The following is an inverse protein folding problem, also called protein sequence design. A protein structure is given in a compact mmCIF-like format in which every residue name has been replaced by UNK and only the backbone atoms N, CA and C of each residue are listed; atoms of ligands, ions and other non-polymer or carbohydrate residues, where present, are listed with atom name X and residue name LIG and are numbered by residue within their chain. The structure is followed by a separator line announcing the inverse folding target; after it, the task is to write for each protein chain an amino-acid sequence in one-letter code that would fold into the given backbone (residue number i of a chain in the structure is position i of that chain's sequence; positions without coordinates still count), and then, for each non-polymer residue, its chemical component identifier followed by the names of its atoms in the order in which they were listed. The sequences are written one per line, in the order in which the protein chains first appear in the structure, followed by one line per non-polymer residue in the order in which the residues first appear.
data_IF_287603132118
#
_entry.id   IF_287603132118
#
_cell.length_a   1.000
_cell.length_b   1.000
_cell.length_c   1.000
_cell.angle_alpha   90.00
_cell.angle_beta   90.00
_cell.angle_gamma   90.00
#
_symmetry.space_group_name_H-M   'P 1'
#
loop_
_entity.id
_entity.type
_entity.pdbx_description
1 polymer ?
#
# COMPACT_ATOMS: atom_id res chain seq x y z
N UNK A 1 7.48 17.79 -11.16
CA UNK A 1 8.06 17.07 -10.43
C UNK A 1 9.37 16.77 -10.20
N UNK A 2 10.29 16.72 -9.03
CA UNK A 2 11.66 16.02 -9.02
C UNK A 2 11.99 14.86 -8.78
N UNK A 3 11.03 14.20 -8.29
CA UNK A 3 11.35 13.24 -7.21
C UNK A 3 9.88 11.74 -7.22
N UNK A 4 10.00 10.60 -7.71
CA UNK A 4 9.31 9.97 -7.45
C UNK A 4 9.63 8.79 -6.67
N UNK A 5 9.13 8.15 -6.15
CA UNK A 5 9.73 7.57 -4.71
C UNK A 5 8.54 6.29 -4.71
N UNK A 6 9.04 5.40 -5.34
CA UNK A 6 7.82 4.10 -5.35
C UNK A 6 8.60 3.20 -4.54
N UNK A 7 7.84 2.92 -3.29
CA UNK A 7 8.42 1.68 -2.52
C UNK A 7 7.33 0.65 -2.00
N UNK A 8 8.14 -0.50 -2.21
CA UNK A 8 7.13 -1.68 -2.10
C UNK A 8 7.69 -2.34 -0.83
N UNK A 9 6.74 -2.32 0.34
CA UNK A 9 6.97 -2.59 1.61
C UNK A 9 6.02 -2.38 2.52
N UNK A 10 6.28 -2.63 3.87
CA UNK A 10 5.86 -2.39 5.16
C UNK A 10 5.66 -1.31 5.52
N UNK A 11 4.63 -0.76 5.89
CA UNK A 11 4.59 0.54 6.35
C UNK A 11 5.66 1.06 7.37
N UNK A 12 5.97 0.20 8.70
CA UNK A 12 7.17 1.01 9.53
C UNK A 12 8.79 1.02 8.62
N UNK A 13 8.58 0.61 7.38
CA UNK A 13 10.02 0.52 6.46
C UNK A 13 9.55 1.74 5.70
N UNK A 14 8.50 2.05 4.94
CA UNK A 14 7.89 3.25 4.15
C UNK A 14 8.11 4.62 5.13
N UNK A 15 7.58 4.66 6.27
CA UNK A 15 7.95 5.88 7.23
C UNK A 15 9.24 6.42 7.44
N UNK A 16 10.03 5.30 7.24
CA UNK A 16 11.65 5.84 7.64
C UNK A 16 11.99 6.82 6.15
N UNK A 17 11.77 6.62 4.87
CA UNK A 17 12.08 7.39 3.90
C UNK A 17 11.15 8.38 3.74
N UNK A 18 9.97 8.49 4.45
CA UNK A 18 8.77 9.50 4.22
C UNK A 18 9.46 10.84 5.13
N UNK A 19 9.39 12.03 4.55
CA UNK A 19 9.62 13.01 5.21
C UNK A 19 8.36 13.73 6.17
N UNK A 20 8.40 13.72 7.45
CA UNK A 20 7.80 14.35 8.39
C UNK A 20 6.25 15.36 8.22
N UNK A 21 7.08 16.32 7.23
CA UNK A 21 6.01 17.30 6.54
C UNK A 21 5.92 16.71 5.20
N UNK A 22 5.64 15.94 4.70
CA UNK A 22 4.48 15.04 3.80
C UNK A 22 3.25 15.25 3.94
N UNK A 23 2.63 15.86 3.51
CA UNK A 23 1.22 16.08 2.88
C UNK A 23 0.73 14.53 2.36
N UNK A 24 -0.22 14.06 2.86
CA UNK A 24 -1.13 12.56 2.68
C UNK A 24 -2.33 12.58 1.29
N UNK A 25 -2.44 11.60 0.95
CA UNK A 25 -3.56 11.85 -0.35
C UNK A 25 -4.68 12.21 0.70
N UNK A 26 -5.60 11.55 1.37
CA UNK A 26 -6.58 11.85 2.04
C UNK A 26 -6.85 13.55 2.40
N UNK A 27 -5.68 13.73 3.20
CA UNK A 27 -6.16 15.08 3.53
C UNK A 27 -5.86 16.25 1.94
N UNK A 28 -5.09 15.76 1.02
CA UNK A 28 -5.31 16.45 -0.38
C UNK A 28 -6.28 16.24 -1.44
N UNK A 29 -7.41 15.26 -1.05
CA UNK A 29 -8.27 15.21 -1.55
C UNK A 29 -9.19 16.03 -1.38
N UNK A 30 -9.67 16.07 -0.10
CA UNK A 30 -10.53 16.66 0.99
C UNK A 30 -10.39 18.33 0.54
N UNK A 31 -9.14 18.75 0.43
CA UNK A 31 -8.94 19.95 0.28
C UNK A 31 -9.29 21.01 -0.81
N UNK A 32 -9.03 19.57 -1.99
CA UNK A 32 -9.62 20.10 -3.69
C UNK A 32 -10.64 20.13 -3.67
N UNK A 33 -11.53 18.93 -2.78
CA UNK A 33 -13.10 18.97 -2.39
C UNK A 33 -13.69 20.13 -2.18
N UNK A 34 -13.43 21.10 -1.36
CA UNK A 34 -13.54 21.92 -0.68
C UNK A 34 -13.58 23.07 -1.49
N UNK A 35 -12.18 22.96 -2.29
CA UNK A 35 -12.20 23.93 -2.93
C UNK A 35 -13.43 24.04 -4.72
N UNK A 36 -13.40 22.99 -4.45
CA UNK A 36 -14.54 22.70 -6.13
C UNK A 36 -16.10 23.30 -5.62
N UNK A 37 -16.49 22.67 -3.82
CA UNK A 37 -17.56 23.18 -3.86
C UNK A 37 -17.66 24.70 -3.51
N UNK A 38 -16.87 25.47 -3.06
CA UNK A 38 -16.93 27.27 -3.03
C UNK A 38 -17.09 27.56 -4.50
N UNK A 39 -18.26 26.91 -5.67
CA UNK A 39 -18.36 27.94 -6.71
C UNK A 39 -18.62 29.03 -6.30
N UNK A 40 -18.13 30.29 -7.38
CA UNK A 40 -18.63 31.45 -7.56
C UNK A 40 -19.73 31.33 -7.82
N UNK A 41 -20.78 31.66 -7.57
CA UNK A 41 -22.49 31.74 -8.26
C UNK A 41 -22.19 33.01 -8.97
N UNK A 42 -21.49 32.72 -10.25
CA UNK A 42 -21.30 34.25 -10.87
C UNK A 42 -23.41 34.59 -11.54
N UNK A 43 -23.89 35.40 -10.91
CA UNK A 43 -25.24 36.00 -11.37
C UNK A 43 -25.09 36.74 -12.62
N UNK A 44 -24.97 36.26 -13.69
CA UNK A 44 -25.06 37.37 -14.94
C UNK A 44 -26.28 38.24 -14.41
N UNK A 45 -25.47 39.70 -14.19
CA UNK A 45 -26.49 40.67 -14.10
C UNK A 45 -26.43 41.08 -15.93
N UNK A 46 -27.64 41.46 -16.76
CA UNK A 46 -27.36 41.84 -17.93
C UNK A 46 -26.82 43.57 -17.84
N UNK A 47 -25.72 43.43 -19.00
CA UNK A 47 -25.00 44.85 -18.98
C UNK A 47 -23.62 44.56 -18.35
N UNK A 48 -23.20 43.87 -17.67
CA UNK A 48 -22.17 43.56 -16.95
C UNK A 48 -21.31 42.95 -17.68
N UNK A 49 -19.72 43.21 -18.11
CA UNK A 49 -18.95 42.63 -18.75
C UNK A 49 -18.85 41.07 -17.90
N UNK A 50 -18.84 40.04 -18.71
CA UNK A 50 -18.22 38.87 -17.65
C UNK A 50 -17.45 38.49 -16.93
N UNK A 51 -17.14 38.20 -15.85
CA UNK A 51 -16.20 38.30 -15.05
C UNK A 51 -15.22 37.15 -15.13
N UNK A 52 -13.97 37.39 -15.71
CA UNK A 52 -12.95 36.75 -16.36
C UNK A 52 -13.04 35.33 -15.19
N UNK A 53 -12.16 34.17 -15.40
CA UNK A 53 -12.82 33.45 -14.63
C UNK A 53 -11.20 33.27 -14.02
N UNK A 54 -10.79 33.48 -12.89
CA UNK A 54 -9.95 33.61 -11.76
C UNK A 54 -9.14 32.28 -12.03
N UNK A 55 -7.76 32.38 -12.12
CA UNK A 55 -7.42 30.53 -12.28
C UNK A 55 -7.04 30.62 -11.11
N UNK A 56 -7.67 29.79 -10.63
CA UNK A 56 -7.11 28.85 -8.88
C UNK A 56 -5.80 28.78 -9.33
N UNK A 57 -4.83 29.38 -8.29
CA UNK A 57 -3.51 29.15 -8.14
C UNK A 57 -3.85 27.46 -7.66
N UNK A 58 -2.86 26.42 -8.16
CA UNK A 58 -2.56 25.29 -7.82
C UNK A 58 -1.91 25.41 -6.43
N UNK A 59 -2.62 24.63 -5.56
CA UNK A 59 -1.57 24.28 -4.25
C UNK A 59 -0.30 23.72 -4.38
N UNK A 60 0.58 24.35 -3.55
CA UNK A 60 2.15 23.98 -3.77
C UNK A 60 1.98 22.90 -2.43
N UNK A 61 2.93 21.55 -2.92
CA UNK A 61 3.08 20.42 -1.91
C UNK A 61 4.38 20.27 -2.15
N UNK A 62 5.34 20.17 -1.42
CA UNK A 62 6.49 20.04 -0.99
C UNK A 62 7.06 18.59 -0.96
N UNK A 63 6.34 17.79 -0.36
CA UNK A 63 6.36 16.15 -0.58
C UNK A 63 4.84 16.01 -0.45
N UNK A 64 4.68 14.53 -0.94
CA UNK A 64 3.33 14.22 -1.06
C UNK A 64 3.55 12.64 -1.02
N UNK A 65 3.09 12.36 0.10
CA UNK A 65 3.04 10.63 0.28
C UNK A 65 1.19 10.24 0.35
N UNK A 66 1.65 8.70 0.29
CA UNK A 66 0.55 8.18 -0.21
C UNK A 66 0.56 6.83 0.35
N UNK A 67 0.01 6.41 1.47
CA UNK A 67 0.39 5.01 2.11
C UNK A 67 -0.58 4.31 1.44
N UNK A 68 -0.05 2.89 2.09
CA UNK A 68 -0.88 1.39 0.90
C UNK A 68 -2.70 1.91 1.30
N UNK A 69 -2.83 2.20 2.22
CA UNK A 69 -4.26 1.83 3.30
C UNK A 69 -5.03 3.63 2.75
N UNK A 70 -4.30 4.22 2.12
CA UNK A 70 -5.38 5.63 1.19
C UNK A 70 -6.17 5.15 0.51
N UNK A 71 -5.81 4.26 -0.36
CA UNK A 71 -6.22 3.92 -1.63
C UNK A 71 -7.43 3.70 -1.78
N UNK A 72 -8.13 2.72 -0.77
CA UNK A 72 -8.91 2.49 0.08
C UNK A 72 -9.99 3.53 0.58
N UNK A 73 -9.20 5.00 0.48
CA UNK A 73 -9.89 5.75 1.22
C UNK A 73 -10.54 7.28 0.76
N UNK A 74 -10.05 6.62 -1.06
CA UNK A 74 -10.56 7.67 -1.66
C UNK A 74 -11.44 7.24 -3.16
N UNK A 75 -11.72 8.75 -3.47
CA UNK A 75 -13.29 7.57 -4.85
C UNK A 75 -12.56 6.53 -5.69
N UNK A 76 -13.23 5.96 -6.15
CA UNK A 76 -12.68 5.27 -7.29
C UNK A 76 -11.70 6.22 -8.42
N UNK A 77 -12.73 7.07 -8.85
CA UNK A 77 -12.44 7.79 -9.53
C UNK A 77 -11.28 8.38 -9.66
N UNK A 78 -10.79 8.90 -8.52
CA UNK A 78 -9.52 9.42 -7.88
C UNK A 78 -8.33 8.66 -8.36
N UNK A 79 -8.26 6.88 -7.99
CA UNK A 79 -7.46 6.05 -8.45
C UNK A 79 -7.62 5.83 -10.15
N UNK A 80 -8.57 6.11 -11.33
CA UNK A 80 -8.67 5.82 -12.23
C UNK A 80 -8.18 7.08 -13.23
N UNK A 81 -8.22 8.29 -12.02
CA UNK A 81 -7.73 9.57 -13.15
C UNK A 81 -6.83 9.80 -11.78
N UNK A 82 -5.64 9.46 -11.73
CA UNK A 82 -4.65 9.26 -11.01
C UNK A 82 -3.98 10.69 -11.06
N UNK A 83 -3.70 10.62 -12.78
CA UNK A 83 -2.54 11.69 -12.73
C UNK A 83 -3.27 13.38 -12.94
N UNK A 84 -4.27 12.97 -13.32
CA UNK A 84 -5.21 14.08 -13.37
C UNK A 84 -5.11 14.55 -12.23
N UNK A 85 -5.70 14.11 -10.74
CA UNK A 85 -5.74 14.34 -9.33
C UNK A 85 -4.72 15.11 -9.14
N UNK A 86 -3.37 14.17 -9.40
CA UNK A 86 -2.27 14.51 -8.76
C UNK A 86 -1.39 16.17 -9.97
N UNK A 87 -1.97 16.29 -11.13
CA UNK A 87 -1.60 17.69 -11.87
C UNK A 87 -2.51 18.73 -11.67
N UNK A 88 -3.97 19.25 -10.25
CA UNK A 88 -4.43 20.20 -9.98
C UNK A 88 -3.41 20.53 -8.74
N UNK A 89 -2.49 19.81 -8.47
CA UNK A 89 -1.45 20.52 -7.56
C UNK A 89 -0.01 20.59 -8.14
N UNK A 90 0.78 21.55 -7.40
CA UNK A 90 2.09 21.85 -7.67
C UNK A 90 2.89 20.94 -6.84
N UNK A 91 2.94 19.73 -7.36
CA UNK A 91 4.57 18.40 -6.26
C UNK A 91 5.69 18.68 -6.41
N UNK A 92 6.34 18.63 -5.21
CA UNK A 92 7.90 18.87 -5.72
C UNK A 92 8.45 17.33 -5.28
N UNK A 93 8.08 16.76 -4.49
CA UNK A 93 8.16 14.80 -4.66
C UNK A 93 7.21 14.37 -4.08
N UNK A 94 7.04 13.02 -4.91
CA UNK A 94 6.19 11.99 -4.49
C UNK A 94 6.31 10.73 -3.86
N UNK A 95 6.12 10.17 -2.67
CA UNK A 95 6.48 9.04 -1.93
C UNK A 95 5.24 8.24 -2.34
N UNK A 96 5.50 7.12 -2.83
CA UNK A 96 4.27 6.00 -2.91
C UNK A 96 4.55 4.78 -2.39
N UNK A 97 3.63 4.14 -1.83
CA UNK A 97 3.79 3.01 -0.67
C UNK A 97 2.98 2.06 -1.53
N UNK A 98 3.24 0.80 -1.79
CA UNK A 98 2.83 -0.10 -2.64
C UNK A 98 1.79 0.16 -3.73
N UNK A 99 1.69 0.77 -4.76
CA UNK A 99 0.79 1.32 -5.26
C UNK A 99 0.07 0.10 -6.35
N UNK A 100 -1.33 0.37 -6.48
CA UNK A 100 -2.09 -0.33 -7.14
C UNK A 100 -1.34 -0.68 -9.04
N UNK A 101 -1.37 -1.44 -9.61
CA UNK A 101 -1.07 -1.40 -11.03
C UNK A 101 -1.05 -0.36 -12.24
N UNK A 102 -2.54 -0.25 -11.57
CA UNK A 102 -2.80 0.79 -12.57
C UNK A 102 -2.59 2.32 -12.31
N UNK A 103 -2.29 2.50 -10.99
CA UNK A 103 -1.56 3.52 -10.67
C UNK A 103 -0.02 3.59 -10.90
N UNK A 104 0.77 2.59 -11.03
CA UNK A 104 1.89 2.64 -10.97
C UNK A 104 2.26 2.59 -12.62
N UNK A 105 0.76 2.21 -13.82
CA UNK A 105 1.08 2.31 -15.42
C UNK A 105 1.13 3.64 -15.34
N UNK A 106 0.26 4.28 -15.06
CA UNK A 106 0.20 5.73 -15.07
C UNK A 106 0.96 6.39 -14.85
N UNK A 107 1.86 5.98 -13.56
CA UNK A 107 3.07 7.15 -13.52
C UNK A 107 4.49 6.88 -14.45
N UNK A 108 4.49 5.38 -15.11
CA UNK A 108 5.28 5.53 -15.67
C UNK A 108 5.13 5.60 -17.03
N UNK A 109 3.86 6.14 -17.66
CA UNK A 109 3.45 6.25 -18.66
C UNK A 109 3.51 8.04 -19.17
N UNK A 110 3.29 8.93 -17.64
CA UNK A 110 3.44 10.09 -17.62
C UNK A 110 4.55 10.67 -17.42
N UNK A 111 5.75 10.09 -16.83
CA UNK A 111 6.60 10.77 -16.18
C UNK A 111 8.20 10.17 -16.80
N UNK A 112 8.88 11.03 -16.73
CA UNK A 112 10.24 10.72 -17.24
C UNK A 112 10.99 9.24 -16.10
N UNK A 113 11.29 8.53 -16.72
CA UNK A 113 12.18 7.31 -15.58
C UNK A 113 12.90 7.81 -15.14
N UNK A 114 14.13 8.86 -15.57
CA UNK A 114 14.88 9.48 -14.66
C UNK A 114 14.78 10.02 -13.25
N UNK A 115 13.69 10.15 -12.84
CA UNK A 115 12.98 10.94 -12.00
C UNK A 115 12.33 10.00 -11.30
N UNK A 116 11.80 8.64 -11.53
CA UNK A 116 11.23 7.15 -10.63
C UNK A 116 12.11 6.61 -10.27
N UNK A 117 12.32 6.42 -8.93
CA UNK A 117 13.18 5.46 -8.04
C UNK A 117 11.86 4.38 -7.30
N UNK A 118 12.57 2.95 -7.38
CA UNK A 118 12.02 2.13 -7.45
C UNK A 118 12.48 1.31 -6.21
N UNK A 119 11.93 0.99 -5.37
CA UNK A 119 12.54 0.27 -4.02
C UNK A 119 12.03 -0.69 -3.40
N UNK A 120 12.39 -1.89 -3.29
CA UNK A 120 12.01 -3.01 -2.89
C UNK A 120 12.54 -3.04 -1.33
N UNK A 121 11.69 -3.58 -0.39
CA UNK A 121 12.17 -3.67 1.01
C UNK A 121 12.73 -4.85 1.01
N UNK A 122 14.07 -5.38 1.04
CA UNK A 122 14.68 -6.34 1.28
C UNK A 122 14.03 -7.39 2.15
N UNK A 123 13.32 -9.00 2.25
CA UNK A 123 12.94 -9.72 3.03
C UNK A 123 13.69 -10.74 3.41
N UNK A 124 13.71 -11.35 4.63
CA UNK A 124 14.56 -12.14 5.30
C UNK A 124 14.59 -13.24 4.38
N UNK A 125 15.48 -14.29 3.43
CA UNK A 125 15.17 -15.18 3.06
C UNK A 125 15.30 -16.34 3.92
N UNK A 126 14.61 -17.71 3.46
CA UNK A 126 13.96 -18.40 4.56
C UNK A 126 15.36 -19.48 4.01
N UNK A 127 16.22 -19.43 5.18
CA UNK A 127 17.21 -20.48 5.60
C UNK A 127 16.85 -21.84 6.12
N UNK A 128 18.16 -22.67 6.04
CA UNK A 128 17.98 -24.55 6.66
C UNK A 128 17.79 -23.89 7.94
N UNK A 129 19.01 -23.15 8.63
CA UNK A 129 18.26 -23.04 10.38
C UNK A 129 17.56 -22.87 10.83
N UNK A 130 16.65 -22.27 9.76
CA UNK A 130 15.06 -21.25 10.12
C UNK A 130 14.01 -22.66 10.30
N UNK A 131 14.17 -23.46 8.94
CA UNK A 131 13.48 -24.81 9.08
C UNK A 131 13.62 -25.70 10.45
N UNK A 132 15.25 -25.73 10.44
CA UNK A 132 15.32 -26.46 11.84
C UNK A 132 14.73 -26.08 13.00
N UNK A 133 15.12 -24.60 13.20
CA UNK A 133 14.35 -23.96 14.52
C UNK A 133 13.03 -24.12 14.37
N UNK A 134 12.26 -23.84 13.34
CA UNK A 134 10.57 -24.27 13.14
C UNK A 134 10.13 -25.90 13.48
N UNK A 135 11.13 -26.63 12.67
CA UNK A 135 10.81 -27.86 13.39
C UNK A 135 10.69 -28.53 14.70
N UNK A 136 12.06 -28.25 15.54
CA UNK A 136 12.34 -27.93 16.88
C UNK A 136 11.60 -27.36 17.47
N UNK A 137 10.80 -26.46 17.64
CA UNK A 137 10.30 -25.23 18.82
C UNK A 137 9.09 -25.48 18.35
N UNK A 138 8.37 -25.58 16.99
CA UNK A 138 6.67 -25.11 16.58
C UNK A 138 5.92 -25.73 18.01
N UNK A 139 6.30 -27.14 17.79
CA UNK A 139 5.10 -28.13 18.96
C UNK A 139 5.21 -27.75 20.24
N UNK A 140 6.57 -26.86 20.99
CA UNK A 140 6.32 -26.32 22.35
C UNK A 140 5.21 -25.05 21.99
N UNK A 141 5.19 -24.59 21.19
CA UNK A 141 3.82 -23.21 20.85
C UNK A 141 2.54 -23.26 20.64
N UNK A 142 2.45 -24.53 19.51
CA UNK A 142 1.33 -25.39 19.13
C UNK A 142 1.33 -26.58 19.31
N UNK A 143 0.74 -26.57 20.36
CA UNK A 143 0.44 -28.24 20.99
C UNK A 143 -0.22 -28.95 19.81
N UNK A 144 0.09 -30.11 19.82
CA UNK A 144 -1.37 -31.13 19.38
C UNK A 144 -1.32 -31.19 17.94
N UNK A 145 -0.42 -30.08 17.52
CA UNK A 145 -0.27 -29.83 15.60
C UNK A 145 0.58 -30.29 15.10
N UNK A 146 1.14 -31.34 15.40
CA UNK A 146 2.21 -32.03 14.25
C UNK A 146 1.89 -32.55 12.91
N UNK A 147 0.73 -32.82 12.39
CA UNK A 147 -0.31 -32.58 11.28
C UNK A 147 0.01 -31.31 10.35
N UNK A 148 -0.35 -30.26 10.95
CA UNK A 148 0.08 -29.12 10.57
C UNK A 148 1.59 -28.25 10.44
N UNK A 149 2.34 -28.56 11.45
CA UNK A 149 3.92 -28.61 11.70
C UNK A 149 4.49 -29.10 10.23
N UNK A 150 3.74 -30.31 9.94
CA UNK A 150 4.41 -31.02 8.73
C UNK A 150 4.03 -30.36 7.38
N UNK A 151 3.15 -30.16 7.50
CA UNK A 151 2.43 -29.17 6.25
C UNK A 151 2.97 -28.02 5.99
N UNK A 152 3.19 -26.75 7.10
CA UNK A 152 3.85 -25.81 7.21
C UNK A 152 5.21 -26.01 6.60
N UNK A 153 6.44 -27.38 6.96
CA UNK A 153 7.54 -27.33 6.76
C UNK A 153 7.32 -27.56 5.10
N UNK A 154 6.52 -28.66 4.54
CA UNK A 154 6.97 -28.78 3.41
C UNK A 154 6.60 -27.51 2.71
N UNK A 155 5.38 -26.64 3.02
CA UNK A 155 5.42 -25.38 1.94
C UNK A 155 6.29 -24.52 2.21
N UNK A 156 7.29 -24.36 3.08
CA UNK A 156 8.20 -23.11 3.63
C UNK A 156 9.73 -24.23 2.22
N UNK A 157 9.91 -25.28 2.31
CA UNK A 157 11.09 -25.36 2.48
C UNK A 157 11.49 -25.44 0.95
N UNK A 158 10.60 -25.09 -0.22
CA UNK A 158 11.15 -24.54 -1.52
C UNK A 158 11.59 -23.13 -1.50
N UNK A 159 11.19 -22.56 -0.55
CA UNK A 159 11.52 -21.42 -0.15
C UNK A 159 13.24 -21.30 0.29
N UNK A 160 13.64 -21.76 0.74
CA UNK A 160 15.12 -22.20 1.09
C UNK A 160 16.03 -21.57 -0.18
N UNK A 161 17.24 -21.22 0.33
CA UNK A 161 17.92 -20.89 -0.76
C UNK A 161 17.58 -20.29 -1.92
N UNK A 162 16.63 -19.02 -1.43
CA UNK A 162 15.64 -18.65 -2.63
C UNK A 162 15.69 -19.21 -4.45
N UNK A 163 15.33 -20.72 -4.03
CA UNK A 163 15.29 -21.30 -5.70
C UNK A 163 13.36 -20.58 -6.22
N UNK A 164 12.64 -20.43 -5.32
CA UNK A 164 11.77 -20.12 -5.45
C UNK A 164 11.37 -18.32 -5.47
N UNK A 165 10.62 -17.99 -6.92
CA UNK A 165 10.11 -16.69 -7.12
C UNK A 165 8.79 -16.34 -6.41
N UNK A 166 7.87 -17.26 -6.42
CA UNK A 166 6.46 -17.14 -6.21
C UNK A 166 6.27 -16.91 -5.10
N UNK A 167 5.45 -16.16 -4.11
CA UNK A 167 4.67 -16.55 -3.24
C UNK A 167 4.63 -17.80 -2.91
N UNK A 168 4.36 -18.02 -1.55
CA UNK A 168 3.68 -19.66 -0.61
C UNK A 168 2.24 -18.59 -0.60
N UNK A 169 1.38 -19.62 -0.62
CA UNK A 169 -0.29 -19.47 -0.25
C UNK A 169 -0.52 -20.80 0.25
N UNK A 170 -0.52 -20.62 1.90
CA UNK A 170 -0.77 -20.99 3.03
C UNK A 170 -2.22 -21.04 3.43
N UNK A 171 -3.34 -21.85 3.36
CA UNK A 171 -4.68 -22.05 3.86
C UNK A 171 -4.81 -22.87 4.90
N UNK A 172 -4.54 -21.76 6.21
CA UNK A 172 -4.75 -22.37 7.50
C UNK A 172 -7.07 -22.33 7.71
N UNK A 173 -7.69 -23.73 7.99
CA UNK A 173 -8.76 -24.34 8.06
C UNK A 173 -9.17 -24.70 9.13
N UNK A 174 -10.00 -24.89 9.87
CA UNK A 174 -10.14 -25.35 11.54
C UNK A 174 -11.25 -24.72 12.89
N UNK A 175 -11.84 -25.11 13.49
CA UNK A 175 -12.37 -24.44 14.50
C UNK A 175 -11.39 -23.36 15.02
N UNK A 176 -11.61 -22.34 16.04
CA UNK A 176 -11.60 -21.51 17.11
C UNK A 176 -10.51 -21.98 17.58
N UNK A 177 -9.18 -21.22 18.16
CA UNK A 177 -8.50 -22.32 19.23
C UNK A 177 -7.10 -22.49 19.06
N UNK A 178 -7.59 -23.64 17.32
CA UNK A 178 -5.97 -24.57 17.26
C UNK A 178 -5.01 -24.10 16.72
N UNK A 179 -4.41 -22.55 16.59
CA UNK A 179 -3.70 -21.79 16.95
C UNK A 179 -2.86 -21.69 15.60
N UNK A 180 -4.08 -21.38 14.73
CA UNK A 180 -3.87 -21.02 13.32
C UNK A 180 -3.07 -19.97 13.23
N UNK A 181 -3.59 -18.83 14.14
CA UNK A 181 -2.78 -17.54 14.33
C UNK A 181 -1.44 -17.29 14.76
N UNK A 182 -1.29 -18.75 15.96
CA UNK A 182 -0.10 -18.24 16.69
C UNK A 182 0.88 -18.96 15.70
N UNK A 183 0.53 -20.16 14.70
CA UNK A 183 1.14 -20.85 13.94
C UNK A 183 1.57 -19.33 12.56
N UNK A 184 1.06 -18.65 12.58
CA UNK A 184 1.33 -17.40 11.74
C UNK A 184 2.67 -16.64 12.46
N UNK A 185 1.91 -16.17 13.31
CA UNK A 185 2.83 -15.63 14.40
C UNK A 185 4.41 -16.30 14.61
N UNK A 186 4.42 -17.03 14.67
CA UNK A 186 5.18 -17.86 15.15
C UNK A 186 6.78 -18.11 13.64
N UNK A 187 5.87 -18.30 12.46
CA UNK A 187 6.79 -17.86 11.30
C UNK A 187 7.30 -16.87 10.82
N UNK A 188 6.62 -15.57 11.03
CA UNK A 188 7.16 -13.97 10.65
C UNK A 188 7.82 -14.02 12.09
N UNK A 189 7.85 -14.16 13.08
CA UNK A 189 9.49 -14.39 14.07
C UNK A 189 10.22 -14.82 13.56
N UNK A 190 10.04 -16.05 13.20
CA UNK A 190 11.15 -16.69 12.78
C UNK A 190 11.99 -16.12 11.27
N UNK A 191 11.14 -15.57 10.76
CA UNK A 191 11.45 -14.50 9.58
C UNK A 191 11.87 -13.37 9.32
N UNK A 192 11.68 -12.65 11.15
CA UNK A 192 12.49 -11.71 11.47
C UNK A 192 11.66 -10.23 11.05
N UNK A 193 10.49 -10.55 11.22
CA UNK A 193 9.57 -9.61 10.89
C UNK A 193 8.25 -9.66 11.58
N UNK A 194 7.32 -9.13 11.23
CA UNK A 194 5.78 -9.03 12.04
C UNK A 194 4.83 -9.24 11.48
N UNK A 195 4.22 -9.89 11.61
CA UNK A 195 2.55 -10.75 10.98
C UNK A 195 2.04 -9.11 10.48
N UNK A 196 1.71 -8.94 9.43
CA UNK A 196 0.70 -8.37 8.89
C UNK A 196 -0.56 -8.88 8.99
N UNK A 197 -1.49 -8.80 9.52
CA UNK A 197 -3.10 -9.06 9.80
C UNK A 197 -3.52 -8.23 9.52
N UNK A 198 -4.49 -8.61 8.11
CA UNK A 198 -5.93 -8.27 7.54
C UNK A 198 -6.65 -9.21 7.64
N UNK A 199 -8.22 -8.33 7.79
CA UNK A 199 -9.38 -9.17 8.32
C UNK A 199 -10.62 -8.57 7.26
N UNK A 200 -10.72 -10.00 6.51
CA UNK A 200 -11.74 -9.32 4.87
C UNK A 200 -12.82 -9.25 5.48
N UNK A 201 -13.56 -9.42 6.60
CA UNK A 201 -14.97 -9.41 6.74
C UNK A 201 -14.88 -7.61 6.85
N UNK A 202 -14.25 -7.18 7.19
CA UNK A 202 -14.20 -5.62 7.35
C UNK A 202 -13.93 -4.51 5.95
N UNK A 203 -13.76 -5.43 5.19
CA UNK A 203 -14.01 -5.37 3.41
C UNK A 203 -15.20 -5.60 2.77
N UNK A 204 -16.43 -4.80 3.04
CA UNK A 204 -17.87 -5.21 2.41
C UNK A 204 -18.12 -4.08 1.34
N UNK A 205 -17.56 -3.46 1.12
CA UNK A 205 -17.64 -2.65 -0.10
C UNK A 205 -16.67 -2.98 -1.67
N UNK A 206 -17.47 -2.84 -2.50
CA UNK A 206 -16.97 -3.24 -3.93
C UNK A 206 -15.61 -2.17 -4.24
N UNK A 207 -14.94 -0.83 -3.66
CA UNK A 207 -14.32 -0.14 -3.42
C UNK A 207 -12.84 -1.08 -2.83
N UNK A 208 -12.88 -1.51 -1.57
CA UNK A 208 -11.90 -2.97 -1.20
C UNK A 208 -11.66 -3.49 -1.96
N UNK A 209 -12.26 -4.21 -2.82
CA UNK A 209 -11.88 -5.14 -3.82
C UNK A 209 -10.71 -4.50 -4.76
N UNK A 210 -10.67 -3.48 -5.19
CA UNK A 210 -9.72 -2.89 -6.21
C UNK A 210 -8.82 -2.65 -5.77
N UNK A 211 -8.32 -3.16 -4.16
CA UNK A 211 -7.52 -2.36 -3.16
C UNK A 211 -6.89 -3.88 -3.40
N UNK A 212 -7.80 -4.64 -3.11
CA UNK A 212 -7.01 -6.57 -2.91
C UNK A 212 -6.72 -6.79 -4.13
N UNK A 213 -7.52 -6.50 -5.37
CA UNK A 213 -7.16 -7.54 -6.81
C UNK A 213 -6.26 -6.36 -7.58
N UNK A 214 -6.40 -5.46 -7.26
CA UNK A 214 -5.05 -4.23 -8.42
C UNK A 214 -6.27 -3.73 -9.50
#
# INVERSE_FOLDING_TARGET
MKKIEIFVGSDSAFEKIVPKSARNLSEMAAKLDDGNKKMDVFVNIPGQPEPKPKKKKKPRVQDFVIHADEYCSVQEHVIINFINFIFQMSITNMYIQNPPKNIREQIYRTFDKSIIHETHQPYLEVSKEMIQTFNSQYSERVIGQERAKKKLLQAIYPLVDGKQSKPVVILLYGDSGLGKTESAQYMAELMGGKLLRKQFSMYQNNESANYIFG
#
